data_IF_067714417537
#
_entry.id   IF_067714417537
#
_cell.length_a   1.000
_cell.length_b   1.000
_cell.length_c   1.000
_cell.angle_alpha   90.00
_cell.angle_beta   90.00
_cell.angle_gamma   90.00
#
_symmetry.space_group_name_H-M   'P 1'
#
loop_
_entity.id
_entity.type
_entity.pdbx_description
1 polymer ?
#
# COMPACT_ATOMS: atom_id res chain seq x y z
N UNK A 1 -4.82 46.99 87.68
CA UNK A 1 -4.72 48.20 87.11
C UNK A 1 -4.90 47.25 85.46
N UNK A 2 -6.14 47.40 84.81
CA UNK A 2 -6.78 46.71 83.71
C UNK A 2 -5.70 47.73 82.56
N UNK A 3 -4.77 46.82 81.66
CA UNK A 3 -4.56 47.15 80.06
C UNK A 3 -4.56 46.04 79.79
N UNK A 4 -6.23 46.78 78.92
CA UNK A 4 -6.66 45.80 77.47
C UNK A 4 -5.47 46.26 76.83
N UNK A 5 -5.14 44.61 76.26
CA UNK A 5 -4.35 44.94 74.00
C UNK A 5 -5.06 45.46 73.48
N UNK A 6 -4.79 46.93 73.37
CA UNK A 6 -5.78 47.29 71.69
C UNK A 6 -4.54 46.52 70.68
N UNK A 7 -5.23 46.25 69.70
CA UNK A 7 -5.16 45.80 68.13
C UNK A 7 -4.27 44.90 67.62
N UNK A 8 -5.15 44.51 67.01
CA UNK A 8 -4.85 42.91 66.10
C UNK A 8 -5.86 42.13 64.78
N UNK A 9 -6.92 43.50 64.95
CA UNK A 9 -7.58 43.40 63.65
C UNK A 9 -7.17 43.55 62.00
N UNK A 10 -6.08 44.76 61.79
CA UNK A 10 -5.75 45.56 60.85
C UNK A 10 -4.75 44.32 59.58
N UNK A 11 -4.45 43.19 60.48
CA UNK A 11 -3.56 42.34 59.77
C UNK A 11 -4.00 41.28 58.67
N UNK A 12 -5.43 40.88 59.59
CA UNK A 12 -6.21 39.75 59.05
C UNK A 12 -6.87 40.24 57.88
N UNK A 13 -7.34 41.34 57.68
CA UNK A 13 -7.88 42.09 56.94
C UNK A 13 -6.71 42.35 55.15
N UNK A 14 -5.60 42.62 55.83
CA UNK A 14 -4.90 43.02 54.60
C UNK A 14 -4.27 41.63 53.93
N UNK A 15 -4.32 40.22 55.13
CA UNK A 15 -3.89 38.99 54.77
C UNK A 15 -5.05 38.63 54.03
N UNK A 16 -6.34 39.03 53.82
CA UNK A 16 -7.05 38.40 53.18
C UNK A 16 -7.58 38.60 51.92
N UNK A 17 -6.82 40.22 52.08
CA UNK A 17 -6.85 40.81 51.04
C UNK A 17 -5.92 40.56 49.61
N UNK A 18 -4.51 40.65 50.25
CA UNK A 18 -3.48 40.25 49.31
C UNK A 18 -3.70 38.81 49.23
N UNK A 19 -4.50 37.80 50.05
CA UNK A 19 -4.67 36.20 49.63
C UNK A 19 -5.37 36.07 48.27
N UNK A 20 -6.61 36.80 48.56
CA UNK A 20 -7.34 36.97 47.23
C UNK A 20 -6.97 37.51 46.63
N UNK A 21 -6.07 39.32 46.51
CA UNK A 21 -5.42 39.19 45.00
C UNK A 21 -4.35 38.28 44.46
N UNK A 22 -3.59 37.54 45.04
CA UNK A 22 -2.58 36.31 45.12
C UNK A 22 -3.42 35.93 43.87
N UNK A 23 -4.69 35.10 44.78
CA UNK A 23 -5.06 33.74 43.74
C UNK A 23 -6.20 34.29 42.39
N UNK A 24 -6.60 35.93 42.22
CA UNK A 24 -7.29 36.15 41.54
C UNK A 24 -6.01 36.66 40.13
N UNK A 25 -4.82 37.24 40.82
CA UNK A 25 -3.62 37.30 39.99
C UNK A 25 -2.76 36.21 39.12
N UNK A 26 -2.87 34.97 39.88
CA UNK A 26 -2.82 33.36 39.43
C UNK A 26 -3.84 33.06 38.55
N UNK A 27 -5.26 33.01 38.77
CA UNK A 27 -6.44 32.45 37.85
C UNK A 27 -6.31 33.64 36.82
N UNK A 28 -6.16 34.93 36.83
CA UNK A 28 -5.53 35.99 35.27
C UNK A 28 -4.17 35.16 34.84
N UNK A 29 -3.24 35.01 35.38
CA UNK A 29 -2.01 34.47 34.92
C UNK A 29 -2.73 32.77 34.15
N UNK A 30 -3.02 32.10 34.77
CA UNK A 30 -3.56 31.16 34.56
C UNK A 30 -4.28 31.14 32.89
N UNK A 31 -5.46 31.87 32.64
CA UNK A 31 -6.41 32.10 31.84
C UNK A 31 -5.51 32.38 30.87
N UNK A 32 -4.60 33.83 30.79
CA UNK A 32 -3.48 34.35 29.88
C UNK A 32 -2.44 33.38 29.47
N UNK A 33 -2.03 32.13 30.60
CA UNK A 33 -1.33 31.68 29.95
C UNK A 33 -1.94 30.29 29.25
N UNK A 34 -3.39 29.78 28.98
CA UNK A 34 -3.97 29.06 28.35
C UNK A 34 -4.72 29.46 27.22
N UNK A 35 -4.88 31.14 26.69
CA UNK A 35 -5.23 31.60 25.98
C UNK A 35 -3.99 31.77 24.84
N UNK A 36 -3.00 32.29 25.39
CA UNK A 36 -1.49 32.39 24.78
C UNK A 36 -0.98 30.98 24.14
N UNK A 37 -1.31 29.63 24.94
CA UNK A 37 -0.84 28.55 24.63
C UNK A 37 -1.58 27.93 23.37
N UNK A 38 -3.30 27.91 23.89
CA UNK A 38 -4.06 27.27 22.62
C UNK A 38 -4.27 28.48 21.65
N UNK A 39 -4.58 29.58 21.91
CA UNK A 39 -4.87 30.25 20.56
C UNK A 39 -3.32 30.62 19.98
N UNK A 40 -1.91 30.82 20.16
CA UNK A 40 -1.14 31.14 19.29
C UNK A 40 -0.27 30.03 19.37
N UNK A 41 0.13 29.19 19.76
CA UNK A 41 0.85 27.80 20.18
C UNK A 41 -0.01 26.76 18.97
N UNK A 42 -1.31 26.90 18.76
CA UNK A 42 -2.07 26.17 17.87
C UNK A 42 -1.78 26.91 16.25
N UNK A 43 -2.30 27.79 16.16
CA UNK A 43 -1.81 28.75 14.94
C UNK A 43 -0.28 28.28 14.60
N UNK A 44 0.79 28.15 15.35
CA UNK A 44 1.97 28.23 15.08
C UNK A 44 2.25 26.47 14.60
N UNK A 45 1.64 25.82 15.74
CA UNK A 45 1.80 24.27 15.72
C UNK A 45 1.04 24.00 14.00
N UNK A 46 0.00 24.64 13.60
CA UNK A 46 -0.66 24.44 12.30
C UNK A 46 0.07 24.54 10.99
N UNK A 47 0.50 26.24 11.49
CA UNK A 47 2.09 26.44 9.99
C UNK A 47 2.74 25.20 10.38
N UNK A 48 3.70 24.53 11.47
CA UNK A 48 4.27 23.32 11.26
C UNK A 48 3.69 22.20 10.58
N UNK A 49 2.74 21.71 10.98
CA UNK A 49 2.24 20.56 10.04
C UNK A 49 1.97 20.86 8.65
N UNK A 50 1.52 21.89 8.32
CA UNK A 50 1.09 22.27 6.81
C UNK A 50 2.41 22.01 6.04
N UNK A 51 3.64 22.62 6.60
CA UNK A 51 5.38 22.75 6.33
C UNK A 51 5.69 21.50 6.10
N UNK A 52 5.31 20.61 7.15
CA UNK A 52 6.23 19.26 7.20
C UNK A 52 5.03 18.48 5.91
N UNK A 53 3.53 18.83 6.11
CA UNK A 53 3.24 18.27 4.85
C UNK A 53 3.66 18.39 3.46
N UNK A 54 3.62 20.16 3.07
CA UNK A 54 4.08 20.30 1.84
C UNK A 54 5.69 19.68 1.68
N UNK A 55 6.56 19.35 2.28
CA UNK A 55 7.79 18.78 1.92
C UNK A 55 7.38 17.16 1.65
N UNK A 56 6.68 16.44 2.15
CA UNK A 56 6.08 15.19 1.82
C UNK A 56 5.62 14.72 0.94
N UNK A 57 4.69 15.72 -0.03
CA UNK A 57 3.58 16.55 -0.90
C UNK A 57 4.71 16.23 -1.98
N UNK A 58 6.11 17.34 -1.93
CA UNK A 58 6.88 17.75 -3.19
C UNK A 58 7.44 16.49 -3.22
N UNK A 59 7.94 15.31 -2.19
CA UNK A 59 8.69 14.47 -2.01
C UNK A 59 7.63 13.53 -3.09
N UNK A 60 6.18 12.87 -2.77
CA UNK A 60 5.08 12.17 -3.87
C UNK A 60 5.17 12.65 -5.12
N UNK A 61 5.36 14.12 -5.10
CA UNK A 61 4.93 14.36 -6.66
C UNK A 61 6.47 14.13 -7.74
N UNK A 62 8.12 14.12 -6.80
CA UNK A 62 8.54 13.59 -7.60
C UNK A 62 8.68 12.09 -7.71
N UNK A 63 8.42 11.24 -6.93
CA UNK A 63 8.07 9.89 -7.06
C UNK A 63 7.16 9.75 -8.24
N UNK A 64 5.82 10.48 -8.57
CA UNK A 64 5.36 10.34 -9.50
C UNK A 64 5.78 10.70 -10.63
N UNK A 65 6.33 11.39 -10.76
CA UNK A 65 7.16 11.98 -11.74
C UNK A 65 8.11 11.36 -12.32
N UNK A 66 8.75 10.83 -11.26
CA UNK A 66 10.06 9.68 -11.82
C UNK A 66 9.53 8.37 -12.21
N UNK A 67 8.24 7.91 -11.60
CA UNK A 67 7.82 6.46 -12.07
C UNK A 67 7.17 6.85 -13.62
N UNK A 68 6.57 8.39 -13.83
CA UNK A 68 6.20 8.11 -15.14
C UNK A 68 7.17 8.43 -16.38
N UNK A 69 8.27 9.01 -16.10
CA UNK A 69 9.45 9.23 -16.80
C UNK A 69 10.17 7.79 -17.28
N UNK A 70 10.16 6.99 -16.09
CA UNK A 70 10.30 5.08 -16.18
C UNK A 70 9.55 4.54 -17.14
N UNK A 71 8.65 4.82 -16.83
CA UNK A 71 6.93 4.25 -17.69
C UNK A 71 7.27 4.74 -19.40
N UNK A 72 7.84 6.37 -19.32
CA UNK A 72 7.72 6.47 -21.15
C UNK A 72 9.12 5.60 -21.54
N UNK A 73 9.79 6.09 -20.81
CA UNK A 73 11.27 5.51 -21.20
C UNK A 73 11.10 3.98 -21.73
N UNK A 74 10.69 3.28 -20.89
CA UNK A 74 10.37 2.05 -21.11
C UNK A 74 10.10 1.62 -21.96
N UNK A 75 8.44 2.73 -21.99
CA UNK A 75 7.40 2.03 -23.09
C UNK A 75 8.42 2.35 -24.75
N UNK A 76 9.32 3.17 -24.74
CA UNK A 76 9.82 3.63 -26.22
C UNK A 76 11.22 3.40 -26.16
N UNK A 77 11.75 2.11 -25.25
CA UNK A 77 12.90 1.62 -25.58
C UNK A 77 12.05 -0.14 -25.83
N UNK A 78 11.45 -0.49 -25.54
CA UNK A 78 10.90 -1.93 -25.48
C UNK A 78 9.55 -2.12 -26.23
N UNK A 79 8.67 -1.31 -26.25
CA UNK A 79 7.26 -0.83 -26.92
C UNK A 79 7.58 -0.26 -28.69
N UNK A 80 8.72 0.38 -29.08
CA UNK A 80 8.93 0.52 -30.37
C UNK A 80 8.12 1.41 -30.52
N UNK A 81 6.70 2.14 -29.82
CA UNK A 81 5.77 2.58 -30.65
C UNK A 81 5.86 3.91 -31.85
N UNK A 82 5.35 3.72 -32.66
CA UNK A 82 5.31 4.68 -33.99
C UNK A 82 4.69 5.97 -33.94
N UNK A 83 3.85 6.62 -32.86
CA UNK A 83 3.36 8.17 -32.30
C UNK A 83 4.20 8.08 -30.90
N UNK A 84 4.14 8.86 -30.51
CA UNK A 84 4.01 9.49 -28.79
C UNK A 84 3.33 8.95 -28.16
N UNK A 85 3.96 7.54 -27.01
CA UNK A 85 3.25 7.37 -26.34
C UNK A 85 2.78 8.02 -24.76
N UNK A 86 2.83 9.34 -24.66
CA UNK A 86 2.75 10.23 -23.48
C UNK A 86 1.03 9.96 -23.41
N UNK A 87 0.24 10.64 -24.06
CA UNK A 87 -1.05 10.82 -23.53
C UNK A 87 -2.03 9.30 -23.73
N UNK A 88 -1.58 8.89 -24.15
CA UNK A 88 -2.33 7.19 -23.95
C UNK A 88 -1.72 6.21 -22.81
N UNK A 89 -0.72 7.02 -22.26
CA UNK A 89 -0.08 6.84 -20.68
C UNK A 89 -0.57 7.61 -19.54
N UNK A 90 -0.67 8.43 -19.88
CA UNK A 90 -1.49 9.49 -19.38
C UNK A 90 -2.72 8.95 -19.14
N UNK A 91 -3.68 8.14 -20.15
CA UNK A 91 -5.16 8.11 -20.04
C UNK A 91 -4.91 6.91 -19.36
N UNK A 92 -4.08 5.80 -19.44
CA UNK A 92 -3.98 4.48 -18.50
C UNK A 92 -3.86 5.12 -16.88
N UNK A 93 -3.05 5.43 -16.51
CA UNK A 93 -2.71 6.65 -15.24
C UNK A 93 -3.22 7.19 -14.68
N UNK A 94 -4.68 6.91 -15.09
CA UNK A 94 -6.16 7.95 -14.74
C UNK A 94 -7.42 6.67 -15.04
N UNK A 95 -7.31 5.80 -15.14
CA UNK A 95 -7.63 4.23 -15.22
C UNK A 95 -8.52 4.47 -14.05
N UNK A 96 -9.45 3.83 -13.14
CA UNK A 96 -10.18 3.42 -12.47
C UNK A 96 -11.37 2.32 -12.47
N UNK A 97 -11.42 1.24 -11.51
CA UNK A 97 -12.37 0.42 -11.29
C UNK A 97 -13.75 0.96 -10.44
N UNK A 98 -14.64 1.10 -10.89
CA UNK A 98 -15.86 1.03 -10.09
C UNK A 98 -16.12 -0.12 -9.78
N UNK A 99 -15.92 -0.67 -8.16
CA UNK A 99 -16.75 -1.80 -7.83
C UNK A 99 -18.19 -2.19 -7.64
N UNK A 100 -18.41 -3.03 -7.73
CA UNK A 100 -19.87 -3.59 -7.27
C UNK A 100 -20.45 -3.52 -5.70
N UNK A 101 -21.60 -2.86 -5.88
CA UNK A 101 -22.36 -2.83 -4.51
C UNK A 101 -22.43 -4.06 -3.97
N UNK A 102 -22.26 -3.94 -2.52
CA UNK A 102 -22.37 -5.32 -1.89
C UNK A 102 -23.47 -6.00 -1.39
N UNK A 103 -25.32 -5.32 -1.52
CA UNK A 103 -25.87 -5.72 -1.45
C UNK A 103 -26.47 -6.55 -2.64
N UNK A 104 -25.72 -7.63 -2.91
CA UNK A 104 -26.38 -8.25 -4.55
C UNK A 104 -26.70 -9.91 -3.71
N UNK A 105 -27.68 -10.52 -4.10
CA UNK A 105 -28.40 -11.66 -3.72
C UNK A 105 -27.43 -12.80 -4.66
N UNK A 106 -26.76 -12.19 -5.69
CA UNK A 106 -26.02 -13.98 -5.93
C UNK A 106 -24.44 -14.06 -5.50
N UNK A 107 -24.52 -13.16 -4.27
CA UNK A 107 -22.77 -13.21 -3.82
C UNK A 107 -21.79 -11.94 -4.46
N UNK A 108 -21.27 -11.44 -4.13
CA UNK A 108 -20.61 -10.60 -4.76
C UNK A 108 -18.83 -10.86 -5.54
N UNK A 109 -18.87 -11.74 -5.13
CA UNK A 109 -17.43 -12.52 -5.09
C UNK A 109 -17.13 -12.92 -6.50
N UNK A 110 -17.54 -13.77 -7.05
CA UNK A 110 -17.97 -14.26 -8.38
C UNK A 110 -17.68 -12.68 -9.23
N UNK A 111 -18.34 -11.90 -9.21
CA UNK A 111 -18.56 -10.61 -10.03
C UNK A 111 -17.35 -9.64 -10.22
N UNK A 112 -16.86 -9.80 -8.51
CA UNK A 112 -15.34 -9.02 -8.65
C UNK A 112 -14.29 -9.64 -9.15
N UNK A 113 -14.82 -11.14 -9.13
CA UNK A 113 -13.24 -11.93 -9.97
C UNK A 113 -13.69 -11.35 -11.57
N UNK A 114 -14.91 -11.82 -12.15
CA UNK A 114 -14.59 -11.44 -13.22
C UNK A 114 -14.73 -9.90 -14.17
N UNK A 115 -14.73 -8.63 -13.16
CA UNK A 115 -14.37 -7.65 -13.35
C UNK A 115 -12.60 -7.34 -13.52
N UNK A 116 -12.45 -7.77 -11.97
CA UNK A 116 -10.77 -8.19 -12.26
C UNK A 116 -10.21 -8.40 -13.38
N UNK A 117 -11.09 -9.74 -14.22
CA UNK A 117 -10.38 -10.38 -15.28
C UNK A 117 -10.59 -9.49 -16.63
N UNK A 118 -11.85 -9.15 -16.44
CA UNK A 118 -12.10 -8.14 -17.88
C UNK A 118 -11.20 -6.98 -17.34
N UNK A 119 -10.92 -6.31 -16.72
CA UNK A 119 -9.88 -5.30 -15.99
C UNK A 119 -8.41 -5.87 -16.66
N UNK A 120 -8.00 -6.54 -16.16
CA UNK A 120 -6.73 -7.52 -16.16
C UNK A 120 -6.62 -7.94 -18.26
N UNK A 121 -7.33 -8.20 -18.74
CA UNK A 121 -7.29 -8.42 -20.51
C UNK A 121 -7.20 -7.29 -20.72
N UNK A 122 -8.16 -6.01 -20.81
CA UNK A 122 -8.67 -5.14 -20.68
C UNK A 122 -7.16 -3.79 -21.15
N UNK A 123 -6.60 -3.87 -19.96
CA UNK A 123 -5.08 -3.23 -19.92
C UNK A 123 -4.31 -3.63 -20.64
N UNK A 124 -4.04 -5.46 -19.95
CA UNK A 124 -2.98 -6.03 -21.48
C UNK A 124 -3.00 -5.29 -23.02
N UNK A 125 -4.45 -5.85 -23.46
CA UNK A 125 -4.48 -4.97 -24.38
C UNK A 125 -4.33 -3.93 -24.78
N UNK A 126 -4.26 -2.59 -23.98
CA UNK A 126 -3.76 -1.05 -24.28
C UNK A 126 -2.78 -1.01 -24.00
N UNK A 127 -1.82 -1.59 -23.44
CA UNK A 127 -0.44 -1.58 -22.83
C UNK A 127 -0.39 -2.46 -24.68
N UNK A 128 -0.28 -3.63 -24.50
CA UNK A 128 -0.13 -3.96 -26.18
C UNK A 128 0.23 -3.10 -27.36
N UNK A 129 -1.54 -1.93 -27.39
CA UNK A 129 -1.15 -1.02 -28.67
C UNK A 129 -0.65 0.35 -28.27
N UNK A 130 -0.13 0.23 -27.05
CA UNK A 130 1.09 1.09 -26.79
C UNK A 130 2.48 0.81 -27.45
N UNK A 131 2.57 -0.28 -27.06
CA UNK A 131 3.90 -1.34 -27.06
C UNK A 131 3.51 -2.15 -27.74
N UNK A 132 3.84 -1.99 -29.39
CA UNK A 132 3.38 -3.21 -30.34
C UNK A 132 4.84 -3.89 -30.87
N UNK A 133 6.13 -3.39 -30.26
CA UNK A 133 7.15 -4.17 -30.01
C UNK A 133 7.62 -5.20 -29.13
N UNK A 134 6.72 -5.19 -28.30
CA UNK A 134 6.78 -5.95 -26.94
C UNK A 134 7.01 -7.01 -27.10
N UNK A 135 7.51 -8.31 -25.99
CA UNK A 135 6.57 -9.65 -26.32
C UNK A 135 6.19 -9.79 -25.00
N UNK A 136 5.23 -10.98 -24.97
CA UNK A 136 4.22 -11.37 -23.82
C UNK A 136 4.76 -10.96 -22.61
N UNK A 137 6.15 -11.26 -22.22
CA UNK A 137 6.77 -11.06 -20.68
C UNK A 137 6.85 -9.92 -20.72
N UNK A 138 7.25 -8.79 -21.55
CA UNK A 138 7.46 -7.69 -21.63
C UNK A 138 6.14 -6.44 -21.58
N UNK A 139 5.05 -7.14 -22.22
CA UNK A 139 3.81 -6.51 -22.22
C UNK A 139 3.34 -6.74 -20.24
N UNK A 140 3.43 -7.67 -19.77
CA UNK A 140 3.13 -8.12 -18.23
C UNK A 140 4.34 -6.98 -17.85
N UNK A 141 4.98 -7.23 -17.67
CA UNK A 141 6.20 -6.09 -16.64
C UNK A 141 5.78 -4.20 -17.33
N UNK A 142 5.60 -4.37 -18.56
CA UNK A 142 5.29 -2.75 -18.96
C UNK A 142 3.75 -2.38 -17.93
N UNK A 143 3.19 -3.70 -18.34
CA UNK A 143 1.44 -3.27 -17.50
C UNK A 143 1.92 -3.14 -15.97
N UNK A 144 2.48 -3.75 -15.04
CA UNK A 144 2.90 -3.46 -13.89
C UNK A 144 3.58 -2.10 -13.54
N UNK A 145 4.16 -2.00 -14.53
CA UNK A 145 5.07 -0.98 -14.87
C UNK A 145 4.04 0.71 -14.32
N UNK A 146 2.77 0.31 -15.47
CA UNK A 146 2.22 1.23 -15.20
C UNK A 146 0.88 1.39 -14.48
N UNK A 147 0.59 0.47 -13.98
CA UNK A 147 0.00 0.14 -12.56
C UNK A 147 0.75 0.59 -11.31
N UNK A 148 2.14 0.68 -11.26
CA UNK A 148 2.81 0.98 -10.53
C UNK A 148 2.76 2.93 -9.98
N UNK A 149 2.94 3.49 -11.47
CA UNK A 149 2.84 4.61 -11.86
C UNK A 149 1.38 5.05 -11.73
N UNK A 150 0.60 4.27 -11.77
CA UNK A 150 -1.04 4.65 -11.37
C UNK A 150 -1.11 5.01 -9.62
N UNK A 151 -0.68 3.83 -9.22
CA UNK A 151 -0.94 4.20 -7.82
C UNK A 151 -0.26 5.29 -7.24
N UNK A 152 1.07 5.74 -7.76
CA UNK A 152 1.73 7.20 -7.16
C UNK A 152 1.26 8.32 -7.78
N UNK A 153 0.57 7.99 -8.74
CA UNK A 153 -0.64 9.16 -9.71
C UNK A 153 -1.81 9.24 -8.33
N UNK A 154 -1.99 8.24 -8.00
CA UNK A 154 -3.34 8.22 -7.15
C UNK A 154 -3.04 8.52 -5.81
N UNK A 155 -1.52 7.93 -5.10
CA UNK A 155 -1.47 8.64 -3.66
C UNK A 155 -1.14 10.17 -4.04
N UNK A 156 -0.15 11.14 -4.82
CA UNK A 156 -0.22 12.16 -4.97
C UNK A 156 -1.59 13.05 -4.98
N UNK A 157 -2.49 12.57 -6.00
CA UNK A 157 -3.93 13.42 -6.12
C UNK A 157 -4.71 13.65 -4.63
N UNK A 158 -4.65 12.39 -4.38
CA UNK A 158 -5.38 12.12 -2.95
C UNK A 158 -4.51 13.15 -1.84
N UNK A 159 -3.53 13.15 -1.52
CA UNK A 159 -2.92 13.53 -0.51
C UNK A 159 -2.89 15.20 -0.96
N UNK A 160 -2.82 15.51 -1.79
CA UNK A 160 -2.69 17.28 -2.62
C UNK A 160 -4.31 17.72 -2.11
N UNK A 161 -5.02 16.74 -2.65
CA UNK A 161 -6.55 17.10 -2.33
C UNK A 161 -6.71 17.33 -0.49
N UNK A 162 -6.59 16.36 -0.01
CA UNK A 162 -6.97 16.78 1.71
C UNK A 162 -6.15 17.89 2.14
N UNK A 163 -4.32 17.89 1.59
CA UNK A 163 -3.56 19.12 2.02
C UNK A 163 -4.66 20.44 1.60
N UNK A 164 -4.73 20.18 0.59
CA UNK A 164 -5.32 21.67 -0.11
C UNK A 164 -7.11 21.98 0.86
N UNK A 165 -7.33 21.15 0.63
CA UNK A 165 -8.70 20.99 1.54
C UNK A 165 -8.20 21.57 2.99
N UNK A 166 -7.50 20.66 3.80
CA UNK A 166 -6.94 21.06 5.40
C UNK A 166 -6.85 22.73 5.24
N UNK A 167 -5.68 23.20 4.15
CA UNK A 167 -5.82 24.93 4.11
C UNK A 167 -6.66 25.91 3.50
N UNK A 168 -7.57 25.05 2.84
CA UNK A 168 -9.01 26.37 2.91
C UNK A 168 -9.88 26.07 3.52
N UNK A 169 -10.03 24.88 4.08
CA UNK A 169 -10.67 25.15 5.85
C UNK A 169 -10.66 25.53 6.85
N UNK A 170 -9.27 26.02 6.97
CA UNK A 170 -8.28 26.12 8.17
C UNK A 170 -8.88 24.83 9.18
N UNK A 171 -9.22 23.29 8.68
CA UNK A 171 -9.68 22.45 9.36
C UNK A 171 -8.73 21.58 10.11
N UNK A 172 -8.40 21.45 11.48
CA UNK A 172 -7.15 21.38 12.37
C UNK A 172 -7.17 20.17 11.76
N UNK A 173 -8.78 19.29 11.95
CA UNK A 173 -8.29 17.52 12.03
C UNK A 173 -7.56 17.03 10.90
N UNK A 174 -8.23 17.43 9.79
CA UNK A 174 -7.59 17.51 8.23
C UNK A 174 -6.23 17.23 8.52
N UNK A 175 -5.74 18.32 8.66
CA UNK A 175 -4.11 18.86 9.18
C UNK A 175 -3.21 17.45 9.86
N UNK A 176 -3.77 17.52 11.07
CA UNK A 176 -3.56 16.23 12.22
C UNK A 176 -3.23 15.16 11.24
N UNK A 177 -4.57 14.20 10.99
CA UNK A 177 -4.54 13.23 10.11
C UNK A 177 -4.33 13.46 8.86
N UNK A 178 -3.54 14.24 8.21
CA UNK A 178 -2.60 13.87 7.20
C UNK A 178 -1.30 13.60 7.85
N UNK A 179 -0.53 14.80 8.40
CA UNK A 179 0.42 14.89 8.78
C UNK A 179 0.57 13.70 9.58
N UNK A 180 -0.02 12.89 10.59
CA UNK A 180 0.36 11.88 11.28
C UNK A 180 0.44 10.79 10.59
N UNK A 181 -0.91 10.09 9.38
CA UNK A 181 -0.66 9.12 8.33
C UNK A 181 0.53 9.34 7.29
N UNK A 182 1.17 10.71 7.02
CA UNK A 182 1.93 10.87 5.98
C UNK A 182 3.56 9.69 6.12
N UNK A 183 4.25 10.01 7.32
CA UNK A 183 5.01 8.72 7.08
C UNK A 183 5.00 7.97 6.25
N UNK A 184 4.06 6.83 6.83
CA UNK A 184 3.49 5.64 6.30
C UNK A 184 3.18 5.62 5.00
N UNK A 185 2.09 6.69 4.19
CA UNK A 185 2.02 6.96 2.73
C UNK A 185 3.53 7.29 1.84
N UNK A 186 4.40 7.94 2.52
CA UNK A 186 5.75 8.23 2.01
C UNK A 186 6.29 6.40 1.87
N UNK A 187 6.39 5.98 2.62
CA UNK A 187 6.73 4.51 2.75
C UNK A 187 6.27 3.55 2.16
N UNK A 188 5.40 3.35 1.42
CA UNK A 188 4.20 2.99 0.52
C UNK A 188 4.65 3.29 -0.59
N UNK A 189 4.63 4.78 -0.78
CA UNK A 189 4.90 5.18 -1.81
C UNK A 189 6.27 4.90 -2.56
N UNK A 190 7.55 4.52 -1.48
CA UNK A 190 8.63 4.52 -2.11
C UNK A 190 8.42 2.96 -2.20
N UNK A 191 8.33 2.17 -1.58
CA UNK A 191 7.57 0.64 -1.75
C UNK A 191 7.07 0.55 -3.70
N UNK A 192 6.46 1.63 -3.79
CA UNK A 192 5.41 1.23 -5.20
C UNK A 192 6.62 1.63 -6.25
N UNK A 193 7.76 2.81 -5.96
CA UNK A 193 8.50 3.43 -6.73
C UNK A 193 9.84 2.24 -6.91
N UNK A 194 9.86 1.94 -6.12
CA UNK A 194 10.72 0.76 -5.72
C UNK A 194 10.32 -0.52 -6.99
N UNK A 195 9.29 -0.72 -6.56
CA UNK A 195 8.49 -1.98 -7.47
C UNK A 195 8.45 -1.21 -9.34
N UNK A 196 7.82 0.34 -9.33
CA UNK A 196 8.46 0.64 -10.62
C UNK A 196 9.72 0.33 -11.44
N UNK A 197 10.56 0.22 -10.64
CA UNK A 197 12.40 0.22 -11.29
C UNK A 197 11.95 -1.24 -11.74
N UNK A 198 12.01 -2.01 -10.50
CA UNK A 198 12.13 -3.33 -10.57
C UNK A 198 11.01 -4.20 -11.93
N UNK A 199 9.76 -3.63 -12.04
CA UNK A 199 9.51 -3.85 -13.29
C UNK A 199 9.86 -3.21 -14.42
N UNK A 200 10.55 -2.18 -14.46
CA UNK A 200 10.83 -1.93 -16.14
C UNK A 200 12.23 -2.88 -16.19
N UNK A 201 12.78 -3.19 -15.25
CA UNK A 201 14.07 -4.07 -15.73
C UNK A 201 13.71 -5.68 -15.57
N UNK A 202 12.27 -6.29 -15.34
CA UNK A 202 11.41 -7.24 -15.18
C UNK A 202 12.42 -8.25 -13.80
N UNK A 203 12.92 -7.85 -12.86
CA UNK A 203 13.17 -8.43 -11.75
C UNK A 203 12.15 -9.17 -11.00
N UNK A 204 12.05 -10.14 -10.07
CA UNK A 204 11.11 -10.80 -9.46
C UNK A 204 11.00 -9.29 -8.32
N UNK A 205 9.50 -8.75 -8.05
CA UNK A 205 9.50 -8.55 -6.98
C UNK A 205 8.45 -9.20 -5.91
N UNK A 206 8.59 -8.86 -4.41
CA UNK A 206 7.84 -9.38 -3.31
C UNK A 206 8.51 -10.71 -3.52
N UNK A 207 8.00 -11.79 -2.70
CA UNK A 207 8.26 -12.87 -1.87
C UNK A 207 8.75 -14.46 -2.79
N UNK A 208 9.69 -13.71 -3.36
CA UNK A 208 9.97 -14.91 -4.38
C UNK A 208 10.42 -16.15 -3.46
N UNK A 209 10.11 -16.13 -2.32
CA UNK A 209 10.78 -17.87 -1.47
C UNK A 209 9.82 -18.92 -2.59
N UNK A 210 8.52 -18.64 -2.54
CA UNK A 210 7.59 -19.86 -2.71
C UNK A 210 8.06 -19.73 -4.04
N UNK A 211 7.61 -19.01 -5.02
CA UNK A 211 7.92 -19.32 -6.89
C UNK A 211 9.49 -19.87 -6.91
N UNK A 212 10.80 -19.65 -6.12
CA UNK A 212 12.14 -19.95 -5.70
C UNK A 212 12.11 -21.58 -5.85
N UNK A 213 11.61 -21.97 -4.83
CA UNK A 213 11.64 -23.40 -4.27
C UNK A 213 10.66 -24.04 -4.85
N UNK A 214 9.58 -24.31 -5.39
CA UNK A 214 9.06 -24.26 -7.16
C UNK A 214 9.49 -24.45 -8.28
N UNK A 215 10.40 -23.34 -8.61
CA UNK A 215 11.28 -23.47 -9.57
C UNK A 215 12.46 -23.83 -9.40
N UNK A 216 12.88 -24.98 -8.05
CA UNK A 216 13.92 -25.69 -7.59
C UNK A 216 13.55 -27.23 -8.47
N UNK A 217 12.01 -27.19 -7.60
CA UNK A 217 11.26 -28.64 -8.15
C UNK A 217 11.21 -29.01 -9.60
N UNK A 218 10.91 -28.04 -9.93
CA UNK A 218 10.84 -28.04 -11.44
C UNK A 218 11.54 -27.94 -12.42
N UNK A 219 13.01 -28.06 -11.67
CA UNK A 219 14.29 -27.93 -12.57
C UNK A 219 14.60 -29.13 -13.43
N UNK A 220 14.93 -28.64 -14.49
CA UNK A 220 15.02 -30.09 -15.55
C UNK A 220 13.90 -31.20 -15.56
N UNK A 221 12.61 -30.48 -15.61
CA UNK A 221 11.26 -31.09 -15.72
C UNK A 221 10.40 -30.06 -17.09
N UNK A 222 10.01 -31.29 -17.71
CA UNK A 222 8.86 -30.91 -18.23
C UNK A 222 7.43 -30.20 -17.79
N UNK A 223 7.54 -28.88 -18.29
CA UNK A 223 6.47 -27.85 -17.97
C UNK A 223 5.20 -27.82 -18.43
N UNK A 224 4.23 -28.15 -18.18
CA UNK A 224 2.94 -27.77 -18.59
C UNK A 224 2.21 -26.50 -18.14
N UNK A 225 1.29 -25.75 -18.75
CA UNK A 225 0.51 -25.17 -18.41
C UNK A 225 -0.74 -25.26 -18.01
N UNK A 226 -1.67 -25.07 -17.02
CA UNK A 226 -3.09 -25.60 -16.51
C UNK A 226 -4.17 -24.33 -16.49
N UNK A 227 -3.45 -23.64 -15.96
CA UNK A 227 -4.66 -22.62 -16.13
C UNK A 227 -3.92 -21.16 -16.55
N UNK A 228 -4.55 -19.86 -16.16
CA UNK A 228 -4.15 -18.75 -16.60
C UNK A 228 -3.01 -18.00 -16.04
N UNK A 229 -2.08 -17.90 -16.63
CA UNK A 229 -0.47 -17.45 -16.56
C UNK A 229 -0.22 -18.61 -15.30
N UNK A 230 -0.42 -19.89 -14.83
CA UNK A 230 0.15 -20.65 -13.97
C UNK A 230 0.92 -22.04 -15.08
N UNK A 231 2.27 -22.08 -14.27
CA UNK A 231 3.11 -23.66 -15.09
C UNK A 231 3.16 -24.86 -13.85
N UNK A 232 3.22 -25.78 -14.13
CA UNK A 232 3.55 -27.14 -13.39
C UNK A 232 4.66 -27.79 -14.12
N UNK A 233 5.08 -28.46 -12.89
CA UNK A 233 6.02 -29.39 -13.27
C UNK A 233 6.16 -30.83 -12.42
N UNK A 234 6.06 -32.34 -12.71
CA UNK A 234 6.08 -33.42 -12.10
C UNK A 234 7.34 -33.56 -11.39
N UNK A 235 7.52 -34.18 -10.29
CA UNK A 235 9.20 -34.71 -10.24
C UNK A 235 8.66 -36.00 -8.98
N UNK A 236 10.31 -36.47 -8.35
CA UNK A 236 9.69 -37.03 -7.57
C UNK A 236 10.76 -36.78 -6.38
N UNK A 237 10.49 -37.04 -5.60
CA UNK A 237 11.32 -36.65 -3.54
C UNK A 237 10.85 -37.73 -3.03
N UNK A 238 11.95 -38.46 -2.75
CA UNK A 238 11.91 -39.38 -1.49
C UNK A 238 10.49 -40.15 -1.45
N UNK A 239 10.73 -40.72 -2.76
CA UNK A 239 9.50 -42.00 -3.36
C UNK A 239 8.15 -41.15 -3.55
N UNK A 240 8.43 -40.55 -3.70
CA UNK A 240 6.40 -39.60 -3.48
C UNK A 240 6.76 -38.35 -4.75
N UNK A 241 5.61 -38.72 -5.43
CA UNK A 241 5.52 -37.73 -6.85
C UNK A 241 4.82 -36.70 -6.13
N UNK A 242 5.46 -35.66 -6.39
CA UNK A 242 5.56 -34.26 -6.31
C UNK A 242 5.29 -33.08 -7.57
N UNK A 243 3.84 -32.92 -7.59
CA UNK A 243 3.50 -31.47 -8.51
C UNK A 243 3.81 -30.24 -8.13
N UNK A 244 4.48 -29.57 -8.59
CA UNK A 244 4.82 -28.40 -8.74
C UNK A 244 4.35 -27.53 -9.25
N UNK A 245 3.97 -26.48 -8.51
CA UNK A 245 3.35 -24.89 -9.08
C UNK A 245 3.69 -23.71 -9.12
N UNK A 246 3.46 -23.09 -9.68
CA UNK A 246 3.86 -21.23 -9.58
C UNK A 246 3.27 -20.62 -10.82
N UNK A 247 3.45 -18.86 -10.73
CA UNK A 247 3.17 -18.24 -12.12
C UNK A 247 3.99 -18.59 -13.21
N UNK A 248 3.79 -18.32 -14.13
CA UNK A 248 4.01 -17.92 -15.33
C UNK A 248 4.94 -16.55 -15.67
N UNK A 249 6.47 -17.44 -14.94
CA UNK A 249 7.92 -15.84 -15.71
C UNK A 249 8.39 -16.13 -16.44
N UNK A 250 8.97 -14.79 -17.28
CA UNK A 250 9.63 -14.36 -16.26
C UNK A 250 8.84 -12.31 -16.02
N UNK A 251 7.71 -13.01 -17.09
CA UNK A 251 6.80 -11.29 -16.89
C UNK A 251 6.26 -11.30 -15.41
N UNK A 252 5.72 -10.08 -14.61
CA UNK A 252 5.14 -10.07 -13.62
C UNK A 252 3.58 -10.27 -13.69
N UNK A 253 3.70 -12.05 -13.49
CA UNK A 253 2.35 -12.51 -13.30
C UNK A 253 2.06 -13.02 -12.38
N UNK A 254 0.71 -12.71 -11.15
CA UNK A 254 0.01 -13.32 -10.65
C UNK A 254 -0.38 -14.88 -10.74
N UNK A 255 -1.48 -14.86 -11.69
CA UNK A 255 -2.09 -16.06 -11.99
C UNK A 255 -3.49 -16.42 -11.12
N UNK A 256 -3.92 -17.73 -11.95
CA UNK A 256 -5.09 -18.25 -10.89
C UNK A 256 -4.38 -19.11 -10.20
N UNK A 257 -3.68 -19.20 -9.23
CA UNK A 257 -3.12 -21.10 -8.43
C UNK A 257 -4.44 -21.69 -7.96
N UNK A 258 -5.47 -20.84 -7.29
CA UNK A 258 -6.54 -21.61 -6.62
C UNK A 258 -7.55 -22.21 -7.93
N UNK A 259 -7.51 -21.91 -8.81
CA UNK A 259 -8.29 -22.93 -10.22
C UNK A 259 -7.19 -23.63 -10.55
N UNK A 260 -5.95 -23.46 -10.47
CA UNK A 260 -5.06 -24.86 -11.10
C UNK A 260 -4.77 -25.71 -10.07
N UNK A 261 -4.75 -25.18 -9.24
CA UNK A 261 -4.61 -26.21 -7.53
C UNK A 261 -6.08 -26.87 -7.76
N UNK A 262 -7.50 -26.34 -8.06
CA UNK A 262 -8.55 -27.34 -8.62
C UNK A 262 -7.84 -28.06 -9.40
N UNK A 263 -7.85 -27.97 -10.36
CA UNK A 263 -7.94 -29.08 -11.87
C UNK A 263 -6.84 -30.00 -11.84
N UNK A 264 -5.66 -29.58 -11.35
CA UNK A 264 -4.54 -30.78 -10.71
C UNK A 264 -5.76 -32.30 -10.05
N UNK A 265 -6.21 -31.14 -8.74
CA UNK A 265 -6.92 -32.48 -8.07
C UNK A 265 -7.66 -33.10 -8.83
N UNK A 266 -8.55 -32.64 -9.43
CA UNK A 266 -9.70 -32.86 -10.47
C UNK A 266 -9.10 -34.02 -11.45
N UNK A 267 -7.78 -33.85 -11.99
CA UNK A 267 -6.93 -34.67 -12.43
C UNK A 267 -6.41 -36.00 -12.19
N UNK A 268 -6.24 -35.77 -10.83
CA UNK A 268 -5.53 -36.63 -9.71
C UNK A 268 -7.00 -37.18 -8.79
N UNK A 269 -8.28 -37.39 -8.90
CA UNK A 269 -8.69 -37.93 -8.17
C UNK A 269 -8.43 -38.35 -7.42
N UNK A 270 -8.21 -38.75 -6.14
CA UNK A 270 -8.24 -39.42 -4.98
C UNK A 270 -6.26 -39.93 -4.78
N UNK A 271 -5.94 -39.15 -5.06
CA UNK A 271 -4.49 -39.81 -5.52
C UNK A 271 -3.56 -38.38 -4.82
N UNK A 272 -4.40 -36.71 -4.63
CA UNK A 272 -3.46 -36.27 -3.79
C UNK A 272 -3.77 -36.63 -2.24
N UNK A 273 -2.55 -36.37 -1.61
CA UNK A 273 -2.94 -37.11 -0.36
C UNK A 273 -2.41 -35.79 0.47
N UNK A 274 -2.23 -34.72 0.22
CA UNK A 274 -1.56 -33.46 0.84
C UNK A 274 -1.48 -32.22 -0.41
N UNK A 275 -1.85 -30.85 -0.13
CA UNK A 275 -1.27 -29.87 -0.45
C UNK A 275 -0.21 -28.55 0.32
N UNK A 276 0.73 -28.69 -0.15
CA UNK A 276 2.11 -28.19 0.28
C UNK A 276 2.19 -26.53 -0.24
N UNK A 277 1.82 -25.13 1.14
CA UNK A 277 1.71 -23.99 0.50
C UNK A 277 3.16 -23.41 0.82
N UNK A 278 4.09 -22.60 0.06
CA UNK A 278 5.30 -21.94 0.64
C UNK A 278 4.95 -20.62 0.30
N UNK A 279 5.25 -19.50 1.38
CA UNK A 279 5.49 -18.73 1.15
C UNK A 279 6.18 -17.47 2.50
N UNK A 280 6.48 -16.90 2.53
CA UNK A 280 7.40 -16.26 3.07
C UNK A 280 6.26 -15.03 4.35
N UNK A 281 6.29 -15.30 5.52
CA UNK A 281 5.72 -15.18 6.74
C UNK A 281 6.03 -13.64 7.02
N UNK A 282 4.84 -12.49 7.24
CA UNK A 282 5.96 -11.43 8.15
C UNK A 282 5.91 -11.85 9.49
N UNK A 283 7.10 -10.90 9.60
CA UNK A 283 7.54 -11.07 10.91
C UNK A 283 7.15 -10.09 12.11
N UNK A 284 7.17 -10.18 13.66
CA UNK A 284 6.63 -9.46 14.41
C UNK A 284 7.85 -8.78 14.03
N UNK A 285 7.84 -7.18 15.26
CA UNK A 285 9.23 -6.58 15.59
C UNK A 285 9.59 -7.38 16.45
N UNK A 286 11.07 -7.96 16.47
CA UNK A 286 11.83 -8.66 17.77
C UNK A 286 11.86 -10.13 17.11
N UNK A 287 11.42 -10.71 16.00
CA UNK A 287 11.72 -12.16 15.52
C UNK A 287 12.99 -12.09 14.39
N UNK A 288 13.93 -13.42 14.59
CA UNK A 288 14.85 -13.26 13.91
C UNK A 288 13.77 -13.79 12.64
N UNK A 289 14.85 -12.91 11.49
CA UNK A 289 14.49 -13.35 9.89
C UNK A 289 14.93 -15.07 9.55
N UNK A 290 14.37 -15.56 8.62
CA UNK A 290 14.77 -16.65 7.98
C UNK A 290 14.03 -17.74 9.02
N UNK A 291 13.73 -17.60 9.96
CA UNK A 291 13.12 -19.26 10.71
C UNK A 291 11.81 -19.67 10.00
N UNK A 292 11.45 -20.60 9.91
CA UNK A 292 10.93 -21.19 9.08
C UNK A 292 8.99 -21.64 10.26
N UNK A 293 8.48 -21.42 9.58
CA UNK A 293 7.06 -21.28 10.82
C UNK A 293 6.14 -22.36 9.72
N UNK A 294 5.92 -23.55 11.01
CA UNK A 294 4.78 -23.89 9.78
C UNK A 294 3.32 -24.09 10.49
N UNK A 295 2.02 -24.04 9.19
CA UNK A 295 0.85 -23.72 10.01
C UNK A 295 -0.39 -24.86 8.96
N UNK A 296 -1.34 -25.23 9.56
CA UNK A 296 -2.81 -25.27 9.11
C UNK A 296 -3.55 -24.94 8.17
N UNK A 297 -3.57 -24.51 6.97
CA UNK A 297 -4.51 -23.75 6.17
C UNK A 297 -4.18 -23.82 5.06
N UNK A 298 -4.75 -22.65 4.38
CA UNK A 298 -4.78 -22.09 3.19
C UNK A 298 -4.24 -20.76 3.23
N UNK A 299 -3.43 -20.34 2.26
CA UNK A 299 -2.99 -19.23 1.78
C UNK A 299 -3.21 -18.76 0.37
N UNK A 300 -4.29 -18.88 0.21
CA UNK A 300 -4.60 -18.53 -1.57
C UNK A 300 -4.68 -17.12 -1.59
N UNK A 301 -4.43 -16.29 -2.36
CA UNK A 301 -4.43 -14.86 -3.00
C UNK A 301 -5.91 -14.92 -3.87
N UNK A 302 -6.72 -14.06 -3.66
CA UNK A 302 -7.98 -14.40 -4.36
C UNK A 302 -9.34 -13.25 -3.62
N UNK A 303 -10.08 -12.71 -4.41
CA UNK A 303 -10.98 -12.16 -4.06
C UNK A 303 -12.41 -13.07 -2.79
N UNK A 304 -12.30 -12.43 -1.43
CA UNK A 304 -12.81 -13.68 -0.77
C UNK A 304 -12.76 -14.25 0.00
N UNK A 305 -11.25 -15.03 -0.45
CA UNK A 305 -10.40 -16.45 -0.25
C UNK A 305 -9.58 -16.09 1.17
N UNK A 306 -8.74 -14.25 0.36
CA UNK A 306 -8.13 -13.72 1.53
C UNK A 306 -7.99 -13.70 2.92
N UNK A 307 -7.05 -14.71 3.56
CA UNK A 307 -7.08 -14.47 5.15
C UNK A 307 -5.26 -13.87 5.14
N UNK A 308 -4.63 -13.53 5.53
CA UNK A 308 -3.59 -12.98 6.18
C UNK A 308 -3.53 -12.77 7.71
#
# INVERSE_FOLDING_TARGET
>A
MSVLPISLHENDLLGGLLGNLGTISQLLFTVLFIALFFGFGQKLQMRQFLWDIDKGLRKLDMFRNSAKDLTLKTVKEVGKPSTDPGPQINVLMEQFLISPVDMDPAGIVGKIDHLLDVRDEKFKEDVRRIAPGADSSQVMNLENLVEASWALNTIYRIIRHFYLMGKKTNSIFIIIQLQALLPLIIQEAEAYLGAAKAFAEGQPIGDGIGPLVASRLMKDKEKRKVEKDVVVAETMMEDRRVIALKAEGPGGNVGKPGDAIKTIIEENVGKVSMVVMVDAAVKFEGENSGEVSEGIGAAIGGIGTERY
#
